data_IF_761376128115
#
_entry.id   IF_761376128115
#
_cell.length_a   1.000
_cell.length_b   1.000
_cell.length_c   1.000
_cell.angle_alpha   90.00
_cell.angle_beta   90.00
_cell.angle_gamma   90.00
#
_symmetry.space_group_name_H-M   'P 1'
#
loop_
_entity.id
_entity.type
_entity.pdbx_description
1 polymer ?
#
# COMPACT_ATOMS: atom_id res chain seq x y z
N UNK A 1 24.91 4.37 53.48
CA UNK A 1 24.60 4.53 52.40
C UNK A 1 23.69 5.02 52.10
N UNK A 2 24.08 6.47 51.03
CA UNK A 2 22.36 6.61 50.14
C UNK A 2 22.21 6.04 49.42
N UNK A 3 20.51 6.65 49.17
CA UNK A 3 19.91 5.77 47.91
C UNK A 3 20.74 5.59 46.41
N UNK A 4 20.32 4.81 45.75
CA UNK A 4 20.58 4.61 44.48
C UNK A 4 19.43 4.15 43.70
N UNK A 5 19.09 4.37 42.67
CA UNK A 5 18.23 4.36 41.43
C UNK A 5 18.43 3.19 40.47
N UNK A 6 17.39 2.60 39.90
CA UNK A 6 17.58 2.01 38.79
C UNK A 6 17.20 2.59 37.58
N UNK A 7 18.58 1.96 36.27
CA UNK A 7 18.41 3.06 35.24
C UNK A 7 17.61 3.11 34.70
N UNK A 8 16.78 2.27 33.97
CA UNK A 8 15.08 2.77 33.15
C UNK A 8 14.10 3.36 33.74
N UNK A 9 14.03 2.80 35.36
CA UNK A 9 12.70 3.43 35.25
C UNK A 9 12.48 4.39 36.97
N UNK A 10 13.93 4.40 37.15
CA UNK A 10 13.92 5.79 38.44
C UNK A 10 13.68 4.87 40.22
N UNK A 11 13.53 3.75 39.83
CA UNK A 11 13.15 2.78 41.20
C UNK A 11 13.87 2.69 42.11
N UNK A 12 13.99 3.13 43.29
CA UNK A 12 15.00 3.52 44.42
C UNK A 12 15.30 2.29 44.88
N UNK A 13 16.39 2.34 45.37
CA UNK A 13 17.03 1.02 46.24
C UNK A 13 17.48 1.85 47.27
N UNK A 14 17.04 1.81 48.52
CA UNK A 14 17.15 2.67 49.84
C UNK A 14 18.83 1.42 50.23
N UNK A 15 19.26 3.13 50.70
CA UNK A 15 20.73 2.65 50.98
C UNK A 15 20.68 1.80 53.06
N UNK A 16 20.87 0.75 53.32
CA UNK A 16 21.61 0.17 54.67
C UNK A 16 21.02 1.11 55.50
N UNK A 17 20.92 1.04 56.16
CA UNK A 17 20.02 1.62 57.66
C UNK A 17 19.95 3.60 57.27
N UNK A 18 19.57 3.60 56.14
CA UNK A 18 18.88 4.78 55.27
C UNK A 18 17.41 4.58 55.45
N UNK A 19 16.45 5.79 55.65
CA UNK A 19 15.06 5.38 55.85
C UNK A 19 14.52 4.98 56.76
N UNK A 20 15.18 5.09 58.11
CA UNK A 20 14.42 4.21 59.40
C UNK A 20 12.69 5.22 59.51
N UNK A 21 11.87 4.76 59.30
CA UNK A 21 10.27 5.52 59.88
C UNK A 21 9.34 6.10 58.25
N UNK A 22 10.43 5.71 57.29
CA UNK A 22 9.95 5.92 55.48
C UNK A 22 9.98 5.21 54.53
N UNK A 23 10.50 3.90 55.38
CA UNK A 23 10.99 2.90 54.45
C UNK A 23 9.46 2.50 53.32
N UNK A 24 8.29 2.35 54.22
CA UNK A 24 6.86 2.15 54.13
C UNK A 24 6.29 2.95 52.75
N UNK A 25 6.85 4.14 52.80
CA UNK A 25 6.28 5.28 51.45
C UNK A 25 7.53 4.93 50.55
N UNK A 26 8.65 4.70 50.84
CA UNK A 26 9.34 4.39 49.22
C UNK A 26 9.30 2.77 48.72
N UNK A 27 8.46 2.07 49.48
CA UNK A 27 8.18 0.68 48.88
C UNK A 27 6.85 0.80 48.55
N UNK A 28 5.90 2.23 48.54
CA UNK A 28 4.97 1.76 47.87
C UNK A 28 4.94 2.55 46.99
N UNK A 29 6.14 3.91 46.79
CA UNK A 29 6.16 4.58 45.88
C UNK A 29 6.97 3.55 44.74
N UNK A 30 7.44 2.90 44.51
CA UNK A 30 8.31 1.65 43.99
C UNK A 30 7.27 1.05 43.69
N UNK A 31 6.16 0.43 43.89
CA UNK A 31 5.27 -0.52 43.50
C UNK A 31 4.72 0.44 42.24
N UNK A 32 3.86 1.43 42.53
CA UNK A 32 3.02 2.81 42.38
C UNK A 32 4.14 2.81 40.70
N UNK A 33 5.46 2.88 40.74
CA UNK A 33 6.00 3.11 39.73
C UNK A 33 6.27 2.13 38.52
N UNK A 34 6.55 0.83 39.60
CA UNK A 34 6.34 -0.59 38.74
C UNK A 34 5.01 -1.09 37.76
N UNK A 35 4.15 -0.42 38.66
CA UNK A 35 2.42 -0.71 38.22
C UNK A 35 2.04 -0.02 36.64
N UNK A 36 2.94 1.46 37.01
CA UNK A 36 2.52 2.17 35.93
C UNK A 36 3.76 1.86 34.49
N UNK A 37 4.73 1.51 34.99
CA UNK A 37 5.16 0.70 33.56
C UNK A 37 5.06 -0.52 33.06
N UNK A 38 4.61 -1.49 33.76
CA UNK A 38 3.69 -2.71 33.46
C UNK A 38 2.74 -2.55 32.49
N UNK A 39 1.25 -1.84 33.05
CA UNK A 39 0.08 -1.85 32.47
C UNK A 39 -0.29 -0.01 32.71
N UNK A 40 0.52 0.52 32.81
CA UNK A 40 -0.41 2.26 33.36
C UNK A 40 -1.11 3.07 31.95
N UNK A 41 -1.86 3.51 32.29
CA UNK A 41 -2.43 3.62 31.12
C UNK A 41 -2.27 5.62 31.50
N UNK A 42 -1.90 6.45 30.68
CA UNK A 42 -2.35 7.84 30.40
C UNK A 42 -2.96 8.54 29.49
N UNK A 43 -4.26 9.31 29.87
CA UNK A 43 -4.54 10.04 29.27
C UNK A 43 -4.20 11.32 29.08
N UNK A 44 -2.70 11.69 28.12
CA UNK A 44 -1.98 13.13 27.72
C UNK A 44 -2.36 14.17 27.07
N UNK A 45 -3.53 15.03 27.60
CA UNK A 45 -4.00 15.97 26.47
C UNK A 45 -2.59 16.83 26.18
N UNK A 46 -2.61 17.28 25.29
CA UNK A 46 -1.50 17.85 24.25
C UNK A 46 -1.83 19.51 24.33
N UNK A 47 -0.70 20.41 24.83
CA UNK A 47 -1.34 21.75 24.72
C UNK A 47 -0.07 22.39 24.10
N UNK A 48 -0.20 23.84 23.01
CA UNK A 48 1.07 24.53 22.61
C UNK A 48 1.39 23.82 21.37
N UNK A 49 2.83 23.60 21.35
CA UNK A 49 3.96 23.36 20.42
C UNK A 49 4.57 22.33 20.77
N UNK A 50 4.80 21.97 22.40
CA UNK A 50 5.89 21.22 22.91
C UNK A 50 5.31 21.07 24.54
N UNK A 51 5.65 19.60 24.63
CA UNK A 51 5.81 19.33 26.12
C UNK A 51 6.43 18.40 26.51
N UNK A 52 7.06 18.02 27.74
CA UNK A 52 8.04 17.23 28.56
C UNK A 52 6.65 15.95 29.15
N UNK A 53 8.08 14.84 28.98
CA UNK A 53 7.25 13.60 29.31
C UNK A 53 8.44 13.37 30.15
N UNK A 54 8.34 13.54 31.37
CA UNK A 54 9.66 13.07 32.52
C UNK A 54 9.41 12.00 33.28
N UNK A 55 10.84 10.83 33.23
CA UNK A 55 10.69 10.05 34.69
C UNK A 55 11.44 10.93 35.80
N UNK A 56 11.05 10.54 36.72
CA UNK A 56 11.37 10.90 37.97
C UNK A 56 12.01 10.52 39.08
N UNK A 57 13.06 10.05 39.36
CA UNK A 57 14.18 8.93 40.05
C UNK A 57 13.39 8.96 41.87
N UNK A 58 12.98 8.08 42.24
CA UNK A 58 12.59 7.76 43.81
C UNK A 58 11.09 8.15 43.24
N UNK A 59 9.97 8.47 42.74
CA UNK A 59 8.82 9.45 42.45
C UNK A 59 8.28 9.18 41.16
N UNK A 60 6.83 8.74 41.14
CA UNK A 60 6.01 8.46 40.31
C UNK A 60 5.79 9.38 39.47
N UNK A 61 6.05 9.40 38.34
CA UNK A 61 5.63 10.45 37.61
C UNK A 61 4.93 10.40 35.56
N UNK A 62 4.55 10.67 35.01
CA UNK A 62 4.16 10.91 33.56
C UNK A 62 4.88 9.90 33.20
N UNK A 63 5.93 9.85 32.36
CA UNK A 63 7.07 9.03 32.42
C UNK A 63 7.30 8.18 32.11
N UNK A 64 6.50 7.01 33.24
CA UNK A 64 6.54 5.95 33.98
C UNK A 64 5.23 5.09 33.38
N UNK A 65 4.37 5.89 32.75
CA UNK A 65 2.96 5.34 32.28
C UNK A 65 3.65 4.26 30.78
N UNK A 66 3.05 3.30 30.88
CA UNK A 66 3.40 1.89 29.47
C UNK A 66 2.16 2.44 27.91
N UNK A 67 0.78 2.92 28.46
CA UNK A 67 0.01 3.75 27.57
C UNK A 67 -0.22 4.75 27.54
N UNK A 68 -0.01 5.90 26.94
CA UNK A 68 0.34 6.94 26.09
C UNK A 68 -0.68 7.37 25.26
N UNK A 69 -2.19 8.17 25.52
CA UNK A 69 -3.47 8.01 24.86
C UNK A 69 -3.23 9.90 24.40
N UNK A 70 -3.13 10.11 23.03
CA UNK A 70 -3.00 11.41 23.33
C UNK A 70 -4.10 12.24 22.99
N UNK A 71 -4.57 13.41 23.55
CA UNK A 71 -5.55 13.97 22.96
C UNK A 71 -5.07 15.72 22.72
N UNK A 72 -6.18 15.74 21.77
CA UNK A 72 -6.23 17.84 21.79
C UNK A 72 -6.59 18.78 22.43
N UNK A 73 -5.33 19.25 23.38
CA UNK A 73 -5.95 20.68 23.91
C UNK A 73 -6.16 21.44 23.14
N UNK A 74 -5.34 22.76 22.98
CA UNK A 74 -4.93 23.58 22.57
C UNK A 74 -3.90 23.77 21.33
N UNK A 75 -3.20 22.14 20.99
CA UNK A 75 -2.36 22.39 19.25
C UNK A 75 -3.40 22.81 18.33
N UNK A 76 -2.12 23.33 17.74
CA UNK A 76 -3.04 24.10 16.16
C UNK A 76 -1.95 23.35 15.10
N UNK A 77 -0.85 22.34 15.28
CA UNK A 77 0.01 21.69 14.61
C UNK A 77 0.81 20.91 14.99
N UNK A 78 2.16 20.56 14.43
CA UNK A 78 2.80 19.61 14.86
C UNK A 78 3.35 19.75 16.36
N UNK A 79 3.08 18.66 17.24
CA UNK A 79 3.31 18.69 18.53
C UNK A 79 4.86 18.04 18.48
N UNK A 80 6.00 18.44 19.85
CA UNK A 80 6.87 17.58 19.98
C UNK A 80 7.20 17.21 21.27
N UNK A 81 6.93 15.93 21.75
CA UNK A 81 6.89 15.76 23.06
C UNK A 81 8.76 15.29 23.70
N UNK A 82 9.23 15.85 24.46
CA UNK A 82 10.70 15.48 24.72
C UNK A 82 10.59 14.39 26.01
N UNK A 83 10.92 13.50 25.64
CA UNK A 83 11.40 12.13 27.16
C UNK A 83 12.80 12.91 27.94
N UNK A 84 12.15 13.01 28.87
CA UNK A 84 13.18 13.57 29.93
C UNK A 84 13.26 12.34 31.26
N UNK A 85 14.74 12.17 31.74
CA UNK A 85 15.83 12.40 31.36
C UNK A 85 16.31 12.09 29.97
N UNK A 86 17.44 12.26 29.31
CA UNK A 86 17.70 11.00 28.57
C UNK A 86 18.60 10.34 28.18
N UNK A 87 18.78 10.22 29.60
CA UNK A 87 19.28 8.49 30.09
C UNK A 87 18.31 7.68 30.63
N UNK A 88 17.53 7.95 30.38
CA UNK A 88 16.25 6.80 30.73
C UNK A 88 15.82 5.90 29.62
N UNK A 89 16.14 4.82 29.33
CA UNK A 89 15.62 3.75 28.20
C UNK A 89 13.80 3.89 28.35
N UNK A 90 12.94 3.60 27.45
CA UNK A 90 11.37 3.60 27.91
C UNK A 90 10.95 2.95 26.56
N UNK A 91 10.14 2.24 26.88
CA UNK A 91 9.29 2.02 25.90
C UNK A 91 7.29 2.17 26.21
N UNK A 92 7.02 2.75 25.25
CA UNK A 92 5.55 3.28 25.25
C UNK A 92 4.76 2.81 23.93
N UNK A 93 3.35 2.33 24.50
CA UNK A 93 2.51 2.44 23.47
C UNK A 93 1.72 3.67 23.46
N UNK A 94 1.82 4.27 21.71
CA UNK A 94 1.64 5.82 22.02
C UNK A 94 0.14 5.35 20.85
N UNK A 95 -0.92 6.35 20.85
CA UNK A 95 -2.36 5.94 20.32
C UNK A 95 -2.14 7.55 20.04
N UNK A 96 -2.30 8.13 18.71
CA UNK A 96 -2.50 9.49 18.70
C UNK A 96 -4.19 9.66 18.33
N UNK A 97 -4.86 9.98 18.80
CA UNK A 97 -5.85 10.66 18.66
C UNK A 97 -6.34 11.92 17.95
N UNK A 98 -5.06 13.14 18.20
CA UNK A 98 -5.14 14.10 17.76
C UNK A 98 -5.54 14.73 15.92
N UNK A 99 -5.48 15.66 15.66
CA UNK A 99 -5.95 16.03 14.33
C UNK A 99 -4.69 15.96 13.68
N UNK A 100 -3.39 16.06 14.10
CA UNK A 100 -1.88 16.74 14.04
C UNK A 100 -0.70 15.84 14.42
N UNK A 101 0.32 15.24 13.77
CA UNK A 101 1.44 14.32 13.93
C UNK A 101 1.79 14.92 15.24
N UNK A 102 2.68 13.73 16.15
CA UNK A 102 3.15 14.50 17.57
C UNK A 102 4.74 13.48 17.27
N UNK A 103 5.34 14.37 17.64
CA UNK A 103 7.00 13.94 17.55
C UNK A 103 7.46 13.42 18.91
N UNK A 104 8.44 12.40 19.00
CA UNK A 104 8.82 12.19 20.04
C UNK A 104 10.31 12.15 19.97
N UNK A 105 10.67 12.43 21.16
CA UNK A 105 12.13 13.10 21.03
C UNK A 105 13.18 12.73 22.57
N UNK A 106 14.14 12.32 22.43
CA UNK A 106 14.96 12.66 23.73
C UNK A 106 16.46 13.38 23.98
N UNK A 107 16.93 13.57 22.77
CA UNK A 107 18.00 14.05 22.95
C UNK A 107 18.20 14.58 21.65
N UNK A 108 19.30 14.15 20.77
CA UNK A 108 19.99 15.01 19.27
C UNK A 108 20.05 13.88 18.49
N UNK A 109 19.57 12.67 18.60
CA UNK A 109 19.55 11.25 17.85
C UNK A 109 18.36 11.56 17.20
N UNK A 110 17.85 10.10 16.82
CA UNK A 110 16.59 9.95 15.62
C UNK A 110 15.36 10.39 16.61
N UNK A 111 14.28 10.63 16.10
CA UNK A 111 12.96 11.40 16.76
C UNK A 111 11.90 10.29 15.30
N UNK A 112 11.08 10.29 16.74
CA UNK A 112 9.79 9.18 15.50
C UNK A 112 8.50 10.07 16.08
N UNK A 113 8.01 10.31 14.56
CA UNK A 113 6.49 10.99 14.57
C UNK A 113 5.31 10.10 14.12
N UNK A 114 4.54 10.12 15.07
CA UNK A 114 3.37 9.70 15.18
C UNK A 114 2.12 10.41 14.71
N UNK A 115 1.84 9.57 13.30
CA UNK A 115 0.97 10.81 12.83
C UNK A 115 -0.66 10.85 13.52
N UNK A 116 -1.10 11.93 12.74
CA UNK A 116 -2.74 12.07 13.27
C UNK A 116 -3.56 10.88 13.24
N UNK A 117 -4.19 10.14 14.34
CA UNK A 117 -4.90 8.95 14.46
C UNK A 117 -4.25 7.34 14.39
N UNK A 118 -3.31 7.96 14.10
CA UNK A 118 -2.33 6.63 14.41
C UNK A 118 -1.59 6.15 15.51
N UNK A 119 -1.03 4.81 15.59
CA UNK A 119 -0.51 3.83 16.68
C UNK A 119 0.63 3.29 17.02
N UNK A 120 1.59 3.30 17.42
CA UNK A 120 2.79 2.87 17.02
C UNK A 120 3.73 2.59 18.95
N UNK A 121 4.15 1.30 18.57
CA UNK A 121 5.11 1.12 19.65
C UNK A 121 6.53 1.66 19.63
N UNK A 122 6.85 2.62 20.67
CA UNK A 122 8.26 3.74 20.13
C UNK A 122 8.74 3.02 21.33
N UNK A 123 10.09 3.09 21.04
CA UNK A 123 11.46 2.80 21.83
C UNK A 123 12.65 4.06 22.58
N UNK A 124 12.86 4.77 23.31
CA UNK A 124 13.88 5.68 23.51
C UNK A 124 15.13 4.74 24.52
N UNK A 125 16.16 5.23 23.66
CA UNK A 125 17.09 4.02 24.04
C UNK A 125 18.11 4.79 25.32
N UNK A 126 18.06 6.04 25.57
CA UNK A 126 18.52 6.57 26.62
C UNK A 126 20.44 6.98 27.22
N UNK A 127 20.53 6.54 25.98
CA UNK A 127 21.82 6.92 25.81
C UNK A 127 22.80 8.57 26.01
N UNK A 128 22.13 9.46 26.48
CA UNK A 128 21.90 10.51 26.69
C UNK A 128 22.14 11.54 25.93
N UNK A 129 23.05 12.84 25.54
CA UNK A 129 22.87 13.18 24.33
C UNK A 129 22.74 12.69 23.67
N UNK A 130 23.22 11.68 23.23
CA UNK A 130 22.93 11.33 21.74
C UNK A 130 22.00 9.75 21.35
N UNK A 131 20.76 10.48 22.56
CA UNK A 131 19.87 9.44 22.75
C UNK A 131 18.45 9.18 21.24
N UNK A 132 18.21 8.28 21.60
CA UNK A 132 17.21 8.10 20.15
C UNK A 132 16.16 7.65 20.38
N UNK A 133 14.96 7.79 19.89
CA UNK A 133 13.20 7.19 19.48
C UNK A 133 13.01 6.50 18.69
N UNK A 134 12.93 5.32 18.51
CA UNK A 134 12.38 4.13 17.20
C UNK A 134 11.17 3.59 18.07
N UNK A 135 10.53 3.33 16.38
CA UNK A 135 9.70 2.88 16.21
C UNK A 135 9.97 1.17 16.31
N UNK A 136 9.50 0.51 17.04
CA UNK A 136 9.76 -0.96 16.55
C UNK A 136 8.79 -1.28 15.73
N UNK A 137 9.68 -2.44 14.49
CA UNK A 137 9.24 -2.49 13.31
C UNK A 137 7.49 -3.09 13.21
N UNK A 138 7.15 -2.62 13.00
CA UNK A 138 5.60 -2.97 12.28
C UNK A 138 5.29 -3.07 10.78
N UNK A 139 6.48 -3.22 9.86
CA UNK A 139 7.05 -3.08 8.50
C UNK A 139 6.35 -4.69 8.34
N UNK A 140 5.78 -4.85 6.57
CA UNK A 140 5.78 -6.22 6.22
C UNK A 140 7.15 -6.58 6.01
N UNK A 141 8.55 -5.76 5.86
CA UNK A 141 9.01 -6.34 5.00
C UNK A 141 10.35 -7.45 5.73
N UNK A 142 10.00 -7.47 7.28
CA UNK A 142 10.72 -8.35 8.17
C UNK A 142 9.37 -9.56 8.33
N UNK A 143 8.30 -9.85 7.46
CA UNK A 143 7.57 -10.90 7.23
C UNK A 143 7.74 -11.69 6.11
N UNK A 144 8.18 -12.50 6.23
CA UNK A 144 8.88 -13.33 4.59
C UNK A 144 7.29 -14.16 4.15
N UNK A 145 6.47 -13.99 5.01
CA UNK A 145 4.90 -14.81 4.94
C UNK A 145 4.05 -14.10 5.08
N UNK A 146 4.21 -12.71 4.50
CA UNK A 146 2.80 -11.45 5.07
C UNK A 146 0.85 -11.91 4.49
N UNK A 147 0.76 -12.43 5.23
CA UNK A 147 -0.86 -12.73 4.75
C UNK A 147 -2.17 -11.57 5.73
N UNK A 148 -2.73 -11.35 4.58
CA UNK A 148 -4.17 -10.51 4.76
C UNK A 148 -5.13 -10.75 5.05
N UNK A 149 -5.87 -10.89 6.47
CA UNK A 149 -6.77 -11.53 6.78
C UNK A 149 -8.09 -11.13 6.11
N UNK A 150 -8.12 -10.11 5.46
CA UNK A 150 -8.84 -9.19 4.71
C UNK A 150 -8.41 -9.05 3.01
N UNK A 151 -8.94 -7.90 2.50
CA UNK A 151 -9.16 -7.28 1.09
C UNK A 151 -7.66 -6.47 1.53
N UNK A 152 -7.20 -6.15 0.54
CA UNK A 152 -5.67 -5.19 0.75
C UNK A 152 -6.56 -3.66 -0.36
N UNK A 153 -6.85 -2.60 0.79
CA UNK A 153 -7.28 -1.33 0.13
C UNK A 153 -6.04 -0.16 0.14
N UNK A 154 -5.63 -0.41 -0.71
CA UNK A 154 -4.71 0.77 -1.25
C UNK A 154 -4.82 2.05 -0.91
N UNK A 155 -6.15 2.20 -0.44
CA UNK A 155 -6.74 4.00 -0.15
C UNK A 155 -6.21 4.58 -1.47
N UNK A 156 -6.76 4.35 -2.85
CA UNK A 156 -6.05 5.48 -3.77
C UNK A 156 -4.62 5.43 -4.64
N UNK A 157 -3.73 4.77 -3.46
CA UNK A 157 -2.14 4.66 -3.88
C UNK A 157 -1.91 3.35 -4.55
N UNK A 158 -0.72 3.24 -5.68
CA UNK A 158 -0.81 2.41 -6.58
C UNK A 158 0.08 1.05 -6.11
N UNK A 159 0.07 -0.14 -6.57
CA UNK A 159 0.93 -1.27 -5.94
C UNK A 159 2.11 -0.90 -7.02
N UNK A 160 3.76 -0.63 -6.70
CA UNK A 160 4.43 -0.91 -7.95
C UNK A 160 5.59 -1.27 -7.58
N UNK A 161 6.15 -1.95 -8.53
CA UNK A 161 8.13 -2.70 -7.73
C UNK A 161 8.94 -1.60 -8.34
N UNK A 162 9.86 -2.04 -7.69
CA UNK A 162 11.59 -1.39 -7.53
C UNK A 162 12.38 -2.18 -8.68
N UNK A 163 12.98 -0.93 -9.28
CA UNK A 163 14.14 -1.90 -10.31
C UNK A 163 13.65 -2.22 -10.98
N UNK A 164 12.58 -2.42 -11.82
CA UNK A 164 12.09 -2.68 -13.17
C UNK A 164 11.56 -4.30 -12.93
N UNK A 165 11.35 -4.64 -11.30
CA UNK A 165 11.02 -5.79 -11.08
C UNK A 165 9.16 -6.13 -12.06
N UNK A 166 9.04 -7.00 -11.86
CA UNK A 166 7.62 -7.58 -12.52
C UNK A 166 6.53 -7.80 -11.17
N UNK A 167 5.38 -6.96 -11.10
CA UNK A 167 4.42 -7.56 -10.27
C UNK A 167 3.61 -8.70 -10.40
N UNK A 168 3.91 -9.57 -9.90
CA UNK A 168 3.22 -10.94 -9.90
C UNK A 168 1.81 -10.88 -9.43
N UNK A 169 0.73 -11.79 -10.25
CA UNK A 169 -0.87 -11.68 -9.14
C UNK A 169 -1.05 -13.16 -9.80
N UNK A 170 -0.88 -13.91 -8.73
CA UNK A 170 -1.20 -15.25 -9.05
C UNK A 170 -2.17 -16.36 -8.52
N UNK A 171 -2.82 -16.48 -8.57
CA UNK A 171 -4.22 -17.22 -8.05
C UNK A 171 -3.46 -18.32 -7.78
N UNK A 172 -4.20 -18.86 -6.41
CA UNK A 172 -3.64 -20.78 -6.27
C UNK A 172 -4.71 -21.41 -6.58
N UNK A 173 -3.91 -22.43 -7.21
CA UNK A 173 -4.77 -23.50 -7.62
C UNK A 173 -5.91 -23.21 -8.84
N UNK A 174 -6.92 -23.44 -8.84
CA UNK A 174 -8.11 -23.14 -10.04
C UNK A 174 -8.68 -21.49 -9.65
N UNK A 175 -7.78 -21.08 -9.03
CA UNK A 175 -7.99 -19.34 -9.01
C UNK A 175 -8.07 -18.50 -10.08
N UNK A 176 -9.01 -17.66 -10.67
CA UNK A 176 -8.78 -16.57 -11.14
C UNK A 176 -8.40 -14.89 -10.78
N UNK A 177 -7.74 -14.33 -11.34
CA UNK A 177 -7.40 -12.78 -11.58
C UNK A 177 -8.88 -12.12 -12.27
N UNK A 178 -9.73 -11.91 -11.62
CA UNK A 178 -10.85 -11.04 -11.72
C UNK A 178 -10.61 -9.41 -12.06
N UNK A 179 -10.17 -9.01 -13.23
CA UNK A 179 -9.73 -7.69 -13.48
C UNK A 179 -11.52 -6.83 -14.21
N UNK A 180 -11.79 -6.28 -12.93
CA UNK A 180 -13.45 -5.38 -13.73
C UNK A 180 -12.59 -4.58 -15.16
N UNK A 181 -11.96 -3.70 -15.37
CA UNK A 181 -11.45 -2.79 -16.41
C UNK A 181 -10.20 -3.13 -16.21
N UNK A 182 -9.38 -3.57 -17.56
CA UNK A 182 -8.14 -3.80 -17.87
C UNK A 182 -8.06 -2.41 -19.05
N UNK A 183 -6.48 -1.68 -18.24
CA UNK A 183 -6.07 -0.86 -19.43
C UNK A 183 -4.52 -1.14 -19.42
N UNK A 184 -3.83 -1.75 -20.40
CA UNK A 184 -2.50 -1.60 -20.60
C UNK A 184 -1.47 -0.56 -21.51
N UNK A 185 -0.77 -0.38 -21.38
CA UNK A 185 -0.05 0.81 -22.01
C UNK A 185 -0.97 2.25 -22.72
N UNK A 186 -2.08 2.64 -22.15
CA UNK A 186 -3.77 3.40 -22.98
C UNK A 186 -4.40 2.45 -23.98
N UNK A 187 -3.92 1.36 -23.83
CA UNK A 187 -4.80 0.13 -24.32
C UNK A 187 -5.88 0.40 -23.20
N UNK A 188 -7.68 0.22 -23.77
CA UNK A 188 -8.33 0.15 -23.08
C UNK A 188 -8.98 -1.17 -23.82
N UNK A 189 -9.31 -2.06 -22.79
CA UNK A 189 -10.21 -3.39 -22.93
C UNK A 189 -11.75 -3.36 -23.16
N UNK A 190 -11.52 -4.33 -23.90
CA UNK A 190 -13.50 -4.31 -23.62
C UNK A 190 -13.86 -4.71 -22.45
N UNK A 191 -15.16 -3.77 -21.55
CA UNK A 191 -15.47 -4.76 -20.45
C UNK A 191 -16.79 -6.04 -20.50
N UNK A 192 -17.07 -6.53 -21.54
CA UNK A 192 -18.12 -6.95 -21.78
C UNK A 192 -17.52 -8.11 -23.08
N UNK A 193 -17.99 -9.34 -22.70
CA UNK A 193 -17.32 -10.18 -23.80
C UNK A 193 -18.11 -10.13 -25.28
N UNK A 194 -17.40 -10.22 -26.44
CA UNK A 194 -17.88 -10.23 -27.45
C UNK A 194 -19.06 -11.52 -28.01
N UNK A 195 -19.49 -11.62 -29.59
CA UNK A 195 -20.13 -12.94 -30.12
C UNK A 195 -19.32 -13.54 -30.62
N UNK A 196 -19.66 -15.24 -30.74
CA UNK A 196 -18.60 -16.10 -31.62
C UNK A 196 -18.67 -15.49 -32.69
N UNK A 197 -17.32 -15.89 -33.50
CA UNK A 197 -16.45 -15.17 -34.68
C UNK A 197 -16.04 -13.70 -34.48
N UNK A 198 -16.39 -12.96 -33.26
CA UNK A 198 -15.72 -11.66 -33.53
C UNK A 198 -14.16 -12.20 -33.08
N UNK A 199 -13.22 -10.91 -33.18
CA UNK A 199 -11.71 -10.32 -33.04
C UNK A 199 -11.85 -9.33 -32.46
N UNK A 200 -10.83 -8.80 -31.99
CA UNK A 200 -10.11 -7.83 -31.01
C UNK A 200 -9.54 -6.69 -31.61
N UNK A 201 -10.10 -5.89 -32.10
CA UNK A 201 -10.05 -4.34 -32.93
C UNK A 201 -9.70 -3.80 -32.24
N UNK A 202 -8.35 -2.59 -32.45
CA UNK A 202 -7.90 -1.40 -32.38
C UNK A 202 -8.72 -0.15 -33.16
N UNK A 203 -8.77 1.15 -33.10
CA UNK A 203 -9.27 1.98 -33.13
C UNK A 203 -8.14 3.05 -33.69
N UNK A 204 -7.01 2.49 -33.43
CA UNK A 204 -5.51 3.31 -33.53
C UNK A 204 -5.63 4.56 -32.62
N UNK A 205 -6.33 4.29 -31.79
CA UNK A 205 -6.60 5.99 -30.63
C UNK A 205 -6.24 5.33 -29.34
N UNK A 206 -5.81 4.22 -29.04
CA UNK A 206 -5.89 3.32 -27.39
C UNK A 206 -7.16 2.72 -26.96
N UNK A 207 -8.56 2.35 -28.21
CA UNK A 207 -9.50 1.48 -27.53
C UNK A 207 -9.79 0.09 -28.39
N UNK A 208 -9.41 -0.28 -27.76
CA UNK A 208 -9.68 -2.21 -28.37
C UNK A 208 -11.36 -2.28 -28.40
N UNK A 209 -11.80 -3.23 -29.45
CA UNK A 209 -13.41 -3.34 -29.38
C UNK A 209 -13.58 -5.07 -29.92
N UNK A 210 -15.03 -5.42 -29.81
CA UNK A 210 -14.74 -6.77 -30.71
C UNK A 210 -15.52 -6.02 -32.01
N UNK A 211 -14.67 -6.69 -32.61
CA UNK A 211 -15.45 -6.53 -34.68
C UNK A 211 -15.91 -7.93 -34.86
N UNK A 212 -16.68 -8.04 -35.79
CA UNK A 212 -17.12 -8.90 -36.92
C UNK A 212 -15.83 -8.47 -38.09
N UNK A 213 -15.35 -9.87 -38.43
CA UNK A 213 -14.75 -10.08 -39.66
C UNK A 213 -15.85 -8.98 -40.95
N UNK A 214 -15.20 -8.29 -41.55
CA UNK A 214 -15.78 -7.91 -42.67
C UNK A 214 -16.15 -8.72 -43.67
N UNK A 215 -16.95 -9.60 -43.45
CA UNK A 215 -17.71 -10.19 -44.70
C UNK A 215 -18.67 -9.84 -44.89
N UNK A 216 -19.15 -8.92 -44.08
CA UNK A 216 -20.63 -8.42 -44.91
C UNK A 216 -21.04 -8.16 -45.98
N UNK A 217 -21.26 -9.28 -46.07
CA UNK A 217 -22.21 -9.51 -47.42
C UNK A 217 -21.04 -9.67 -48.47
N UNK A 218 -20.88 -10.89 -49.17
CA UNK A 218 -20.13 -11.46 -50.54
C UNK A 218 -19.06 -10.90 -50.98
N UNK A 219 -18.46 -10.04 -50.21
CA UNK A 219 -17.54 -9.18 -50.98
C UNK A 219 -16.39 -9.47 -50.04
N UNK A 220 -14.76 -9.61 -50.49
CA UNK A 220 -13.81 -9.73 -50.09
C UNK A 220 -12.61 -8.62 -51.15
N UNK A 221 -12.13 -7.38 -50.50
CA UNK A 221 -11.53 -6.91 -51.46
C UNK A 221 -10.20 -6.81 -50.78
N UNK A 222 -8.66 -6.67 -52.12
CA UNK A 222 -7.67 -6.77 -52.06
C UNK A 222 -7.25 -5.53 -52.85
N UNK A 223 -6.98 -4.42 -52.50
CA UNK A 223 -6.73 -3.78 -53.53
C UNK A 223 -7.70 -2.81 -54.32
N UNK A 224 -7.55 -2.80 -55.61
CA UNK A 224 -8.77 -2.51 -56.72
C UNK A 224 -9.57 -3.88 -57.08
N UNK A 225 -9.47 -4.98 -56.39
CA UNK A 225 -9.62 -6.33 -57.10
C UNK A 225 -10.90 -6.55 -55.50
N UNK A 226 -11.83 -7.45 -55.67
CA UNK A 226 -12.73 -8.13 -55.44
C UNK A 226 -13.36 -9.23 -55.61
N UNK A 227 -13.66 -9.88 -54.28
CA UNK A 227 -13.89 -11.24 -54.60
C UNK A 227 -15.17 -11.28 -54.18
N UNK A 228 -16.87 -11.38 -54.67
CA UNK A 228 -17.93 -11.02 -54.36
C UNK A 228 -18.66 -12.20 -54.25
N UNK A 229 -19.96 -12.80 -53.82
CA UNK A 229 -21.12 -13.41 -54.04
C UNK A 229 -22.06 -13.03 -55.07
N UNK A 230 -22.39 -12.48 -55.94
CA UNK A 230 -23.45 -11.85 -56.28
C UNK A 230 -24.31 -12.97 -57.12
N UNK A 231 -26.14 -13.13 -56.45
CA UNK A 231 -26.82 -14.35 -57.47
C UNK A 231 -26.49 -15.34 -56.74
N UNK A 232 -25.37 -15.52 -55.66
CA UNK A 232 -25.06 -17.21 -55.83
C UNK A 232 -24.34 -17.41 -56.50
N UNK A 233 -23.37 -17.22 -57.29
CA UNK A 233 -22.37 -16.96 -58.17
C UNK A 233 -20.88 -16.28 -57.47
N UNK A 234 -19.81 -16.63 -57.32
CA UNK A 234 -18.99 -16.22 -57.06
C UNK A 234 -17.77 -15.19 -58.15
N UNK A 235 -18.30 -14.24 -57.80
CA UNK A 235 -17.33 -13.29 -59.17
C UNK A 235 -16.02 -12.58 -58.45
N UNK A 236 -15.35 -12.27 -59.49
CA UNK A 236 -14.45 -11.51 -59.44
C UNK A 236 -14.04 -10.47 -60.08
N UNK A 237 -13.73 -9.25 -59.50
CA UNK A 237 -13.89 -7.91 -60.06
C UNK A 237 -12.54 -7.15 -60.20
N UNK A 238 -12.57 -6.41 -60.53
CA UNK A 238 -11.64 -5.22 -60.65
C UNK A 238 -12.06 -3.91 -60.95
N UNK A 239 -11.14 -3.29 -59.94
CA UNK A 239 -11.97 -1.28 -60.08
C UNK A 239 -13.88 -1.95 -60.25
N UNK A 240 -14.01 -2.66 -59.88
CA UNK A 240 -15.53 -2.39 -59.91
C UNK A 240 -16.30 -3.53 -61.30
N UNK A 241 -15.23 -3.74 -62.12
CA UNK A 241 -15.39 -4.76 -63.30
C UNK A 241 -15.17 -5.78 -62.92
N UNK A 242 -16.81 -6.85 -63.20
CA UNK A 242 -16.42 -8.67 -62.75
C UNK A 242 -15.69 -8.91 -64.17
N UNK A 243 -14.32 -9.20 -63.90
CA UNK A 243 -13.39 -10.37 -64.53
C UNK A 243 -13.46 -11.45 -64.75
N UNK A 244 -14.10 -12.51 -63.72
CA UNK A 244 -14.61 -14.11 -64.00
C UNK A 244 -15.24 -14.28 -62.79
N UNK A 245 -16.31 -15.30 -62.68
CA UNK A 245 -17.28 -15.73 -62.20
C UNK A 245 -17.03 -17.35 -62.24
N UNK A 246 -17.65 -17.99 -60.83
CA UNK A 246 -17.68 -19.20 -60.79
C UNK A 246 -19.37 -19.32 -60.23
N UNK A 247 -19.89 -20.30 -61.41
CA UNK A 247 -21.70 -20.35 -61.03
C UNK A 247 -21.61 -21.61 -60.33
N UNK A 248 -22.47 -21.41 -59.70
CA UNK A 248 -23.48 -22.51 -58.53
C UNK A 248 -23.14 -24.03 -59.41
N UNK A 249 -23.39 -24.20 -61.05
CA UNK A 249 -22.66 -25.46 -61.23
C UNK A 249 -21.46 -25.88 -61.53
N UNK A 250 -20.34 -25.23 -61.00
CA UNK A 250 -19.34 -25.19 -61.00
C UNK A 250 -18.24 -24.50 -62.58
N UNK A 251 -19.22 -24.18 -63.15
CA UNK A 251 -18.67 -23.81 -64.75
C UNK A 251 -17.90 -22.57 -64.28
N UNK A 252 -16.98 -21.85 -64.41
CA UNK A 252 -15.88 -21.06 -65.02
C UNK A 252 -16.20 -19.80 -66.20
N UNK A 253 -16.93 -18.51 -65.76
CA UNK A 253 -16.82 -18.00 -66.71
C UNK A 253 -15.97 -16.72 -66.78
N UNK A 254 -15.29 -16.31 -67.90
CA UNK A 254 -14.15 -14.82 -67.78
C UNK A 254 -14.90 -13.99 -68.69
N UNK A 255 -14.52 -13.00 -68.07
CA UNK A 255 -14.62 -11.35 -69.36
C UNK A 255 -13.82 -11.62 -70.53
N UNK A 256 -12.71 -11.85 -70.31
CA UNK A 256 -11.53 -12.30 -71.42
C UNK A 256 -10.88 -13.54 -71.24
N UNK A 257 -10.41 -13.86 -72.36
CA UNK A 257 -10.02 -14.95 -73.04
C UNK A 257 -8.70 -15.86 -71.41
N UNK A 258 -9.15 -16.79 -71.55
CA UNK A 258 -8.40 -17.71 -69.95
C UNK A 258 -6.89 -18.62 -70.77
N UNK A 259 -5.55 -17.98 -70.40
CA UNK A 259 -4.77 -18.40 -71.01
C UNK A 259 -4.16 -19.88 -69.76
N UNK A 260 -4.65 -21.29 -70.08
CA UNK A 260 -4.24 -22.27 -69.48
C UNK A 260 -2.97 -22.33 -70.04
N UNK A 261 -2.14 -22.57 -69.33
CA UNK A 261 -0.64 -22.61 -68.81
C UNK A 261 0.43 -21.65 -69.28
N UNK A 262 0.24 -20.37 -69.49
CA UNK A 262 0.62 -19.41 -69.41
C UNK A 262 2.15 -19.28 -68.62
N UNK A 263 3.56 -18.94 -69.13
CA UNK A 263 4.41 -18.31 -67.89
C UNK A 263 4.11 -16.92 -67.41
N UNK A 264 4.10 -16.71 -66.02
CA UNK A 264 3.79 -15.64 -65.74
C UNK A 264 5.30 -14.80 -65.45
#
# INVERSE_FOLDING_TARGET
MASTYTDSSGIEKPGSGEQAGSWGETVNENFDIIDRNLAGFKNLQLDGTSSNLSVTDGAKSEGHYKVLYLTAGTISGTHTITLLPNDKSKLYLVSNTTSHSVVFTQGSGNNVTILAGASAWIYSDGIGSTANVRVLPSDLVGDVTPQLGGNLDVNGNSIVSTSNGNINITPNGTGTVAISKLQAASLNYPTADGTNGQYLQTDGSGTLSFSTVPISGSTFTLGSWTISVVSNELVFSYSGTGKAKIKTTGEIVSLDDVTAFGTI
#
